data_IF_081726648863
#
_entry.id   IF_081726648863
#
_cell.length_a   1.000
_cell.length_b   1.000
_cell.length_c   1.000
_cell.angle_alpha   90.00
_cell.angle_beta   90.00
_cell.angle_gamma   90.00
#
_symmetry.space_group_name_H-M   'P 1'
#
loop_
_entity.id
_entity.type
_entity.pdbx_description
1 polymer ?
#
# COMPACT_ATOMS: atom_id res chain seq x y z
N UNK A 1 -4.21 17.29 -25.86
CA UNK A 1 -4.50 16.21 -24.82
C UNK A 1 -5.49 15.62 -24.54
N UNK A 2 -5.58 14.09 -24.71
CA UNK A 2 -6.46 13.60 -24.41
C UNK A 2 -6.78 12.86 -23.06
N UNK A 3 -7.82 13.13 -22.38
CA UNK A 3 -7.99 12.70 -21.27
C UNK A 3 -9.11 11.40 -21.12
N UNK A 4 -9.11 10.49 -20.94
CA UNK A 4 -9.49 9.41 -20.85
C UNK A 4 -10.36 9.08 -19.37
N UNK A 5 -12.13 8.79 -19.53
CA UNK A 5 -12.48 8.08 -18.45
C UNK A 5 -13.31 6.94 -18.40
N UNK A 6 -13.38 6.11 -16.98
CA UNK A 6 -13.90 4.83 -17.25
C UNK A 6 -13.42 3.76 -16.74
N UNK A 7 -14.04 2.61 -16.29
CA UNK A 7 -12.97 1.31 -16.22
C UNK A 7 -13.57 0.13 -17.15
N UNK A 8 -12.50 -0.93 -17.24
CA UNK A 8 -12.93 -2.43 -17.91
C UNK A 8 -14.60 -2.85 -17.65
N UNK A 9 -14.94 -2.10 -16.57
CA UNK A 9 -16.70 -2.96 -16.46
C UNK A 9 -17.05 -2.26 -17.23
N UNK A 10 -17.11 -0.87 -17.15
CA UNK A 10 -18.15 0.02 -18.81
C UNK A 10 -17.67 -0.02 -19.90
N UNK A 11 -16.32 -0.57 -20.25
CA UNK A 11 -15.99 -0.97 -21.40
C UNK A 11 -16.70 -2.12 -22.13
N UNK A 12 -16.28 -3.12 -20.80
CA UNK A 12 -17.01 -4.62 -21.03
C UNK A 12 -18.52 -4.38 -21.52
N UNK A 13 -19.37 -3.67 -20.55
CA UNK A 13 -20.97 -3.41 -20.93
C UNK A 13 -21.17 -3.14 -21.88
N UNK A 14 -20.86 -1.64 -22.51
CA UNK A 14 -20.91 -1.15 -23.75
C UNK A 14 -20.70 -2.43 -24.97
N UNK A 15 -19.93 -2.78 -25.25
CA UNK A 15 -19.30 -3.92 -25.61
C UNK A 15 -20.48 -5.09 -26.05
N UNK A 16 -20.87 -5.54 -24.73
CA UNK A 16 -22.13 -6.57 -24.28
C UNK A 16 -22.89 -5.98 -25.43
N UNK A 17 -23.76 -4.76 -24.86
CA UNK A 17 -24.67 -4.44 -25.37
C UNK A 17 -24.32 -3.94 -26.72
N UNK A 18 -23.64 -3.31 -27.24
CA UNK A 18 -23.79 -3.04 -28.56
C UNK A 18 -23.71 -4.13 -29.84
N UNK A 19 -23.19 -5.40 -28.95
CA UNK A 19 -23.12 -7.00 -29.32
C UNK A 19 -24.30 -7.56 -29.53
N UNK A 20 -24.92 -7.49 -28.38
CA UNK A 20 -26.45 -7.82 -28.54
C UNK A 20 -27.31 -7.21 -29.47
N UNK A 21 -27.06 -6.03 -29.43
CA UNK A 21 -28.15 -5.18 -30.25
C UNK A 21 -27.85 -5.57 -31.93
N UNK A 22 -26.24 -5.57 -32.05
CA UNK A 22 -25.91 -5.87 -33.37
C UNK A 22 -26.49 -7.71 -33.71
N UNK A 23 -26.85 -8.32 -33.39
CA UNK A 23 -26.89 -9.52 -33.48
C UNK A 23 -28.50 -9.83 -33.61
N UNK A 24 -28.91 -8.93 -32.45
CA UNK A 24 -30.62 -9.30 -33.33
C UNK A 24 -30.95 -8.25 -34.24
N UNK A 25 -29.93 -7.34 -34.89
CA UNK A 25 -29.98 -7.00 -36.09
C UNK A 25 -29.51 -8.37 -37.14
N UNK A 26 -29.27 -9.13 -36.73
CA UNK A 26 -28.79 -10.11 -38.00
C UNK A 26 -27.18 -9.73 -38.80
N UNK A 27 -26.88 -8.90 -37.73
CA UNK A 27 -24.84 -7.98 -38.33
C UNK A 27 -24.59 -9.64 -37.59
N UNK A 28 -22.93 -9.58 -38.28
CA UNK A 28 -22.17 -10.67 -38.35
C UNK A 28 -20.85 -9.40 -38.09
N UNK A 29 -20.81 -8.41 -38.35
CA UNK A 29 -19.45 -7.60 -38.24
C UNK A 29 -20.60 -6.47 -37.05
N UNK A 30 -19.59 -5.99 -36.20
CA UNK A 30 -19.49 -4.73 -35.14
C UNK A 30 -18.64 -3.48 -36.21
N UNK A 31 -19.43 -2.49 -36.38
CA UNK A 31 -18.39 -1.11 -36.83
C UNK A 31 -18.00 -0.13 -35.83
N UNK A 32 -17.32 0.46 -35.90
CA UNK A 32 -16.76 1.59 -35.22
C UNK A 32 -18.56 2.52 -34.52
N UNK A 33 -19.36 2.75 -35.62
CA UNK A 33 -20.72 3.15 -35.88
C UNK A 33 -21.55 3.27 -34.75
N UNK A 34 -21.52 1.38 -34.55
CA UNK A 34 -22.39 0.94 -34.13
C UNK A 34 -22.51 1.29 -32.31
N UNK A 35 -21.18 1.29 -32.08
CA UNK A 35 -20.37 1.93 -30.46
C UNK A 35 -21.30 3.34 -30.26
N UNK A 36 -21.10 4.51 -31.22
CA UNK A 36 -22.62 5.47 -31.80
C UNK A 36 -23.44 5.58 -30.61
N UNK A 37 -24.09 4.49 -31.30
CA UNK A 37 -25.44 4.01 -30.72
C UNK A 37 -25.85 4.26 -29.12
N UNK A 38 -24.97 3.41 -28.69
CA UNK A 38 -25.15 3.48 -27.51
C UNK A 38 -24.16 3.52 -26.59
N UNK A 39 -23.70 4.97 -26.66
CA UNK A 39 -22.20 5.36 -26.27
C UNK A 39 -23.01 6.05 -25.14
N UNK A 40 -21.70 6.10 -23.83
CA UNK A 40 -22.82 6.76 -22.80
C UNK A 40 -22.77 8.13 -22.70
N UNK A 41 -24.24 8.53 -22.25
CA UNK A 41 -24.68 10.19 -22.28
C UNK A 41 -23.59 10.81 -21.95
N UNK A 42 -23.81 12.76 -22.14
CA UNK A 42 -22.85 13.08 -21.17
C UNK A 42 -23.23 13.47 -20.16
N UNK A 43 -24.46 13.36 -19.47
CA UNK A 43 -24.50 13.76 -18.28
C UNK A 43 -24.34 12.08 -17.14
N UNK A 44 -24.23 10.83 -17.72
CA UNK A 44 -23.45 9.83 -17.52
C UNK A 44 -22.01 9.59 -17.49
N UNK A 45 -20.91 10.33 -18.15
CA UNK A 45 -19.59 10.74 -18.42
C UNK A 45 -19.78 11.71 -17.20
N UNK A 46 -20.25 13.16 -16.68
CA UNK A 46 -20.08 13.84 -15.61
C UNK A 46 -20.41 13.58 -14.19
N UNK A 47 -21.07 12.08 -14.57
CA UNK A 47 -21.45 11.39 -13.18
C UNK A 47 -20.23 10.71 -12.98
N UNK A 48 -19.62 9.93 -13.98
CA UNK A 48 -18.07 9.08 -13.63
C UNK A 48 -17.72 9.94 -13.17
N UNK A 49 -16.91 11.40 -14.06
CA UNK A 49 -15.96 11.75 -13.36
C UNK A 49 -16.18 12.37 -12.17
N UNK A 50 -17.17 12.78 -11.44
CA UNK A 50 -17.32 13.17 -10.43
C UNK A 50 -17.44 11.96 -9.01
N UNK A 51 -17.53 10.44 -9.58
CA UNK A 51 -17.81 9.34 -8.80
C UNK A 51 -16.02 9.04 -8.71
N UNK A 52 -15.67 9.22 -9.71
CA UNK A 52 -13.74 8.89 -9.87
C UNK A 52 -13.05 9.84 -8.98
N UNK A 53 -13.32 11.05 -9.05
CA UNK A 53 -12.73 11.97 -8.45
C UNK A 53 -13.21 12.09 -7.16
N UNK A 54 -14.31 11.68 -6.51
CA UNK A 54 -14.35 11.58 -5.20
C UNK A 54 -14.18 10.07 -4.03
N UNK A 55 -14.19 9.43 -5.41
CA UNK A 55 -13.26 8.18 -4.75
C UNK A 55 -11.85 7.79 -4.72
N UNK A 56 -11.28 8.80 -5.75
CA UNK A 56 -9.73 8.99 -5.66
C UNK A 56 -9.15 10.06 -4.76
N UNK A 57 -10.09 10.50 -4.00
CA UNK A 57 -10.07 11.84 -2.73
C UNK A 57 -10.24 11.27 -1.32
N UNK A 58 -11.12 10.44 -1.46
CA UNK A 58 -11.63 9.57 -0.40
C UNK A 58 -10.47 8.00 -0.23
N UNK A 59 -9.96 7.77 -1.18
CA UNK A 59 -8.40 6.79 -0.80
C UNK A 59 -7.15 7.19 -0.40
N UNK A 60 -7.34 8.31 -0.81
CA UNK A 60 -6.20 9.59 -0.31
C UNK A 60 -5.75 9.41 0.89
N UNK A 61 -4.51 8.82 1.53
CA UNK A 61 -4.30 8.92 2.57
C UNK A 61 -3.06 9.77 3.06
N UNK A 62 -4.10 10.34 4.04
CA UNK A 62 -3.57 11.57 4.71
C UNK A 62 -1.98 10.93 5.37
N UNK A 63 -1.14 11.92 6.13
CA UNK A 63 -0.30 11.35 6.92
C UNK A 63 -0.62 11.75 8.33
N UNK A 64 -2.13 12.35 8.56
CA UNK A 64 -3.00 12.31 9.68
C UNK A 64 -3.62 10.93 9.80
N UNK A 65 -4.15 10.70 8.99
CA UNK A 65 -4.61 9.29 8.91
C UNK A 65 -3.79 7.98 9.19
N UNK A 66 -2.72 8.35 8.58
CA UNK A 66 -1.33 6.97 9.06
C UNK A 66 -1.10 6.97 10.43
N UNK A 67 -0.45 8.52 11.01
CA UNK A 67 -0.46 8.87 12.27
C UNK A 67 -1.59 8.50 13.26
N UNK A 68 -2.89 7.99 12.88
CA UNK A 68 -3.92 7.94 13.65
C UNK A 68 -4.10 6.55 13.77
N UNK A 69 -4.03 5.54 12.28
CA UNK A 69 -3.98 4.44 11.99
C UNK A 69 -2.39 3.73 13.32
N UNK A 70 -1.60 4.34 13.08
CA UNK A 70 -0.22 4.02 14.22
C UNK A 70 -0.56 4.13 15.66
N UNK A 71 -0.94 5.26 15.70
CA UNK A 71 -1.37 5.04 17.29
C UNK A 71 -2.17 4.74 18.00
N UNK A 72 -3.29 3.92 17.23
CA UNK A 72 -4.56 3.20 17.42
C UNK A 72 -3.84 1.30 17.73
N UNK A 73 -3.09 1.27 16.38
CA UNK A 73 -2.27 0.09 16.52
C UNK A 73 -1.51 -0.13 18.00
N UNK A 74 -0.62 1.19 18.20
CA UNK A 74 0.85 1.16 18.75
C UNK A 74 -0.14 2.26 20.42
N UNK A 75 -1.60 1.70 20.71
CA UNK A 75 -1.98 1.90 21.48
C UNK A 75 -1.98 1.14 22.70
N UNK A 76 -1.21 -0.26 22.50
CA UNK A 76 -1.11 -0.96 22.86
C UNK A 76 0.40 -1.27 23.40
N UNK A 77 1.21 -0.44 22.63
CA UNK A 77 2.69 -0.36 22.58
C UNK A 77 3.26 0.91 23.06
N UNK A 78 3.21 1.41 23.80
CA UNK A 78 3.97 2.78 24.38
C UNK A 78 5.10 2.77 23.95
N UNK A 79 5.21 3.42 22.15
CA UNK A 79 6.20 4.13 21.73
C UNK A 79 6.39 5.49 22.60
N UNK A 80 7.42 5.47 23.55
CA UNK A 80 8.20 6.95 24.04
C UNK A 80 8.23 7.94 22.89
N UNK A 81 7.20 8.98 22.89
CA UNK A 81 7.95 10.40 22.00
C UNK A 81 9.26 10.48 22.22
N UNK A 82 9.78 10.19 21.24
CA UNK A 82 11.49 11.09 21.00
C UNK A 82 11.09 12.15 20.31
N UNK A 83 10.02 13.27 21.30
CA UNK A 83 10.54 14.03 20.73
C UNK A 83 12.02 14.75 20.73
N UNK A 84 12.63 14.34 19.82
CA UNK A 84 14.03 15.32 19.38
C UNK A 84 14.11 16.46 18.67
N UNK A 85 13.26 17.73 19.65
CA UNK A 85 14.26 19.18 19.37
C UNK A 85 15.70 18.23 19.82
N UNK A 86 16.60 17.80 18.85
CA UNK A 86 17.89 18.36 19.22
C UNK A 86 18.13 19.25 18.32
N UNK A 87 18.13 20.77 19.40
CA UNK A 87 19.28 21.48 19.15
C UNK A 87 20.59 21.10 19.27
N UNK A 88 21.22 20.65 18.00
CA UNK A 88 22.95 20.90 18.31
C UNK A 88 23.49 22.30 18.91
N UNK A 89 24.18 21.49 19.90
CA UNK A 89 25.23 21.89 20.34
C UNK A 89 26.44 21.50 20.56
N UNK A 90 27.31 21.49 20.30
CA UNK A 90 28.99 20.82 21.10
C UNK A 90 29.74 21.01 22.58
N UNK A 91 29.71 20.01 23.37
CA UNK A 91 30.63 20.06 23.34
C UNK A 91 31.41 19.27 25.02
N UNK A 92 32.03 18.41 24.50
CA UNK A 92 33.08 17.76 25.70
C UNK A 92 32.75 17.46 26.89
N UNK A 93 32.40 15.94 26.71
CA UNK A 93 33.48 15.45 28.57
C UNK A 93 33.08 13.63 28.05
N UNK A 94 34.62 13.01 28.85
CA UNK A 94 34.89 12.15 28.34
C UNK A 94 34.33 10.87 28.50
N UNK A 95 34.66 9.85 27.64
CA UNK A 95 34.11 8.41 27.19
C UNK A 95 34.46 7.50 28.84
N UNK A 96 33.14 7.52 29.85
CA UNK A 96 33.54 6.02 30.64
C UNK A 96 32.71 4.81 29.94
N UNK A 97 33.13 4.24 29.80
CA UNK A 97 33.26 2.58 29.35
C UNK A 97 31.75 1.99 30.51
N UNK A 98 31.14 2.92 30.44
CA UNK A 98 29.66 1.17 31.15
C UNK A 98 29.18 0.40 30.38
N UNK A 99 29.62 -0.92 31.43
CA UNK A 99 29.67 -1.79 31.08
C UNK A 99 27.89 -2.25 31.40
N UNK A 100 27.49 -1.87 30.65
CA UNK A 100 25.41 -2.03 30.82
C UNK A 100 25.05 -3.65 30.89
N UNK A 101 24.94 -3.73 32.00
CA UNK A 101 24.69 -5.26 32.64
C UNK A 101 22.79 -5.16 31.79
N UNK A 102 22.91 -6.18 30.90
CA UNK A 102 21.31 -5.74 29.81
C UNK A 102 19.70 -6.54 30.49
N UNK A 103 19.00 -5.69 30.06
CA UNK A 103 18.11 -6.38 31.11
C UNK A 103 17.97 -7.59 30.80
N UNK A 104 17.63 -8.33 31.88
CA UNK A 104 16.82 -9.79 32.08
C UNK A 104 15.51 -9.49 31.04
N UNK A 105 15.87 -11.03 30.04
CA UNK A 105 15.23 -11.80 28.99
C UNK A 105 15.64 -10.84 27.46
N UNK A 106 16.05 -10.08 27.81
CA UNK A 106 16.82 -9.11 26.08
C UNK A 106 18.19 -9.47 25.62
N UNK A 107 18.62 -10.63 24.86
CA UNK A 107 19.43 -11.33 23.97
C UNK A 107 20.33 -9.86 23.35
N UNK A 108 21.56 -9.23 23.19
CA UNK A 108 22.01 -8.49 22.43
C UNK A 108 22.04 -8.91 21.13
N UNK A 109 21.41 -8.15 20.43
CA UNK A 109 21.00 -8.17 18.75
C UNK A 109 22.73 -8.46 18.06
N UNK A 110 23.23 -9.75 17.79
CA UNK A 110 24.24 -10.02 17.25
C UNK A 110 23.93 -11.20 16.32
N UNK A 111 24.34 -11.14 15.13
CA UNK A 111 23.98 -12.20 14.03
C UNK A 111 24.45 -13.26 14.87
N UNK A 112 23.69 -14.62 15.53
CA UNK A 112 23.64 -15.94 15.39
C UNK A 112 25.00 -16.57 14.35
N UNK A 113 25.43 -17.57 15.93
CA UNK A 113 27.04 -18.10 14.23
C UNK A 113 25.98 -19.45 13.58
N UNK A 114 25.53 -19.69 12.41
CA UNK A 114 25.10 -20.89 12.14
C UNK A 114 25.91 -21.45 11.43
N UNK A 115 26.03 -22.84 10.87
CA UNK A 115 27.18 -23.26 10.35
C UNK A 115 27.89 -24.63 10.81
N UNK A 116 27.66 -25.43 11.51
CA UNK A 116 28.16 -26.74 12.52
C UNK A 116 29.61 -27.20 11.61
N UNK A 117 30.60 -27.85 12.31
CA UNK A 117 31.68 -28.21 12.13
C UNK A 117 32.48 -29.35 13.15
N UNK A 118 31.51 -30.39 13.76
CA UNK A 118 31.96 -31.71 14.15
C UNK A 118 32.90 -31.65 15.33
N UNK A 119 32.21 -32.21 16.52
CA UNK A 119 32.31 -33.39 17.32
C UNK A 119 33.53 -33.55 17.82
N UNK A 120 33.97 -34.20 18.98
CA UNK A 120 34.43 -34.95 19.63
C UNK A 120 33.84 -36.16 20.42
N UNK A 121 33.29 -36.99 20.42
CA UNK A 121 33.19 -38.08 21.29
C UNK A 121 33.81 -38.86 22.39
N UNK A 122 34.14 -38.70 22.94
CA UNK A 122 34.83 -40.03 24.02
C UNK A 122 33.86 -40.49 24.92
N UNK A 123 33.44 -41.59 24.60
CA UNK A 123 33.02 -42.69 25.33
C UNK A 123 32.82 -44.33 24.39
N UNK A 124 34.43 -44.74 25.17
CA UNK A 124 34.03 -45.94 25.68
C UNK A 124 35.37 -47.17 25.67
N UNK A 125 35.58 -47.89 26.82
CA UNK A 125 36.38 -49.21 27.53
C UNK A 125 37.68 -48.48 28.16
#
# INVERSE_FOLDING_TARGET
MTFTIGCIGTLKDWLTKTLEMNLMKGKNTIDIDDFKEYALSLNQCIKMIREAREGEISLEESDEKKKTLYSLLMANGNFGSDDNNEEVDQSNSPVKKNNKKGKPGKRNPKRDTVGGAKESGSDAV
#
